data_IF_521941452587
#
_entry.id   IF_521941452587
#
_cell.length_a   1.000
_cell.length_b   1.000
_cell.length_c   1.000
_cell.angle_alpha   90.00
_cell.angle_beta   90.00
_cell.angle_gamma   90.00
#
_symmetry.space_group_name_H-M   'P 1'
#
loop_
_entity.id
_entity.type
_entity.pdbx_description
1 polymer ?
#
# COMPACT_ATOMS: atom_id res chain seq x y z
N UNK A 1 9.67 31.43 -10.79
CA UNK A 1 8.95 30.37 -10.37
C UNK A 1 9.43 30.94 -8.67
N UNK A 2 9.07 30.71 -7.84
CA UNK A 2 9.15 31.01 -6.01
C UNK A 2 9.14 29.48 -5.75
N UNK A 3 10.16 29.00 -4.32
CA UNK A 3 9.53 27.58 -3.87
C UNK A 3 8.24 27.40 -3.32
N UNK A 4 7.78 28.57 -2.92
CA UNK A 4 6.05 28.59 -2.69
C UNK A 4 5.24 27.83 -3.64
N UNK A 5 5.38 27.96 -5.04
CA UNK A 5 4.64 27.76 -6.25
C UNK A 5 5.07 25.75 -6.22
N UNK A 6 6.70 25.87 -5.90
CA UNK A 6 6.80 24.53 -6.30
C UNK A 6 6.11 23.24 -4.71
N UNK A 7 5.93 23.70 -3.62
CA UNK A 7 5.36 23.39 -2.61
C UNK A 7 4.14 23.19 -3.05
N UNK A 8 3.39 24.57 -3.57
CA UNK A 8 1.70 24.34 -4.16
C UNK A 8 1.59 23.33 -4.69
N UNK A 9 2.67 22.93 -6.00
CA UNK A 9 2.49 22.18 -7.14
C UNK A 9 2.67 20.46 -6.33
N UNK A 10 3.68 20.77 -5.47
CA UNK A 10 3.66 19.34 -4.62
C UNK A 10 2.61 18.78 -4.11
N UNK A 11 2.20 19.67 -3.10
CA UNK A 11 0.68 19.60 -2.44
C UNK A 11 -0.01 18.78 -3.14
N UNK A 12 -0.76 19.91 -4.57
CA UNK A 12 -1.22 19.55 -5.34
C UNK A 12 -1.45 17.59 -5.70
N UNK A 13 -0.49 17.27 -6.19
CA UNK A 13 0.38 16.56 -6.77
C UNK A 13 -0.08 14.73 -5.71
N UNK A 14 0.35 15.51 -4.48
CA UNK A 14 -0.03 14.56 -3.51
C UNK A 14 -1.10 14.65 -3.00
N UNK A 15 -2.31 15.59 -3.01
CA UNK A 15 -3.64 15.29 -2.82
C UNK A 15 -3.95 14.28 -4.12
N UNK A 16 -3.73 14.85 -5.29
CA UNK A 16 -4.19 13.99 -6.48
C UNK A 16 -3.68 12.18 -6.36
N UNK A 17 -2.44 12.38 -6.28
CA UNK A 17 -2.37 11.08 -5.35
C UNK A 17 -2.87 10.24 -4.31
N UNK A 18 -3.79 11.19 -3.52
CA UNK A 18 -3.98 10.83 -1.96
C UNK A 18 -5.31 9.96 -2.92
N UNK A 19 -5.99 10.64 -3.60
CA UNK A 19 -7.50 10.34 -4.22
C UNK A 19 -7.71 9.23 -5.02
N UNK A 20 -6.54 9.06 -5.79
CA UNK A 20 -6.34 7.97 -6.84
C UNK A 20 -5.90 6.45 -5.88
N UNK A 21 -4.91 6.85 -5.03
CA UNK A 21 -4.62 5.23 -3.83
C UNK A 21 -6.25 5.17 -3.23
N UNK A 22 -6.71 5.74 -3.20
CA UNK A 22 -8.09 5.43 -2.45
C UNK A 22 -9.36 4.85 -3.38
N UNK A 23 -9.36 5.43 -4.31
CA UNK A 23 -10.11 5.07 -5.41
C UNK A 23 -9.29 3.34 -5.68
N UNK A 24 -8.00 3.30 -5.83
CA UNK A 24 -7.38 1.70 -5.91
C UNK A 24 -7.79 0.85 -5.02
N UNK A 25 -7.96 1.63 -3.55
CA UNK A 25 -7.98 0.41 -2.90
C UNK A 25 -9.75 0.33 -2.49
N UNK A 26 -10.72 1.05 -2.95
CA UNK A 26 -11.93 0.86 -2.97
C UNK A 26 -12.44 -0.03 -3.92
N UNK A 27 -12.00 -0.02 -5.49
CA UNK A 27 -11.61 -0.92 -5.90
C UNK A 27 -11.73 -2.70 -5.61
N UNK A 28 -10.65 -2.86 -5.04
CA UNK A 28 -9.38 -3.85 -4.09
C UNK A 28 -10.85 -3.84 -3.56
N UNK A 29 -11.33 -3.72 -2.72
CA UNK A 29 -12.39 -3.81 -1.88
C UNK A 29 -13.54 -4.66 -2.22
N UNK A 30 -14.09 -4.08 -3.33
CA UNK A 30 -15.06 -4.25 -4.24
C UNK A 30 -15.16 -5.59 -4.91
N UNK A 31 -13.81 -5.95 -5.52
CA UNK A 31 -13.62 -7.05 -6.30
C UNK A 31 -12.72 -8.20 -5.83
N UNK A 32 -11.73 -7.91 -4.39
CA UNK A 32 -10.79 -9.03 -3.86
C UNK A 32 -11.33 -8.54 -2.23
N UNK A 33 -12.63 -8.53 -1.95
CA UNK A 33 -12.64 -7.85 -0.41
C UNK A 33 -12.21 -8.80 0.60
N UNK A 34 -11.96 -10.29 0.63
CA UNK A 34 -11.41 -11.22 1.90
C UNK A 34 -10.00 -10.69 1.48
N UNK A 35 -9.23 -10.01 0.26
CA UNK A 35 -8.05 -9.66 0.55
C UNK A 35 -7.90 -8.19 1.14
N UNK A 36 -8.56 -7.46 1.01
CA UNK A 36 -8.68 -6.16 1.35
C UNK A 36 -9.04 -5.96 3.16
N UNK A 37 -10.02 -6.79 3.76
CA UNK A 37 -10.25 -6.97 4.81
C UNK A 37 -9.29 -7.61 5.47
N UNK A 38 -8.38 -8.95 5.00
CA UNK A 38 -7.28 -9.10 5.83
C UNK A 38 -6.22 -8.22 5.92
N UNK A 39 -5.89 -7.31 4.70
CA UNK A 39 -4.43 -6.43 4.76
C UNK A 39 -5.22 -4.91 5.58
N UNK A 40 -6.02 -4.63 6.19
CA UNK A 40 -6.80 -3.67 7.27
C UNK A 40 -6.67 -4.40 8.50
N UNK A 41 -7.21 -5.68 8.43
CA UNK A 41 -7.35 -6.39 9.79
C UNK A 41 -5.66 -6.53 10.20
N UNK A 42 -4.61 -6.57 9.12
CA UNK A 42 -3.22 -7.00 9.55
C UNK A 42 -2.46 -5.50 9.76
N UNK A 43 -2.72 -4.80 9.05
CA UNK A 43 -2.07 -3.30 9.24
C UNK A 43 -3.01 -2.81 10.06
N UNK A 44 -4.04 -2.89 10.92
CA UNK A 44 -4.99 -2.31 11.91
C UNK A 44 -5.33 -0.81 11.33
N UNK A 45 -5.16 -0.18 10.05
CA UNK A 45 -6.60 0.67 9.99
C UNK A 45 -6.01 0.42 8.03
N UNK A 46 -7.32 1.07 7.60
CA UNK A 46 -7.42 1.15 6.18
C UNK A 46 -6.13 1.89 4.88
N UNK A 47 -6.09 3.28 6.30
CA UNK A 47 -5.44 4.25 5.72
C UNK A 47 -3.61 3.41 5.22
N UNK A 48 -3.36 2.59 6.20
CA UNK A 48 -2.26 1.96 6.25
C UNK A 48 -2.20 0.87 5.10
N UNK A 49 -3.26 -0.04 4.60
CA UNK A 49 -3.05 -0.46 4.40
C UNK A 49 -3.48 -0.42 2.13
N UNK A 50 -3.89 1.25 2.06
CA UNK A 50 -3.67 1.90 0.88
C UNK A 50 -2.42 2.15 0.83
N UNK A 51 -1.81 2.68 1.43
CA UNK A 51 -0.52 2.82 1.15
C UNK A 51 0.14 2.06 1.16
N UNK A 52 0.16 0.51 1.69
CA UNK A 52 0.87 -0.61 1.84
C UNK A 52 0.78 -1.32 0.44
N UNK A 53 -0.12 -1.12 -0.25
CA UNK A 53 -0.91 -1.67 -1.71
C UNK A 53 0.03 -1.44 -2.82
N UNK A 54 0.31 0.23 -2.52
CA UNK A 54 0.77 1.28 -3.33
C UNK A 54 2.01 1.48 -3.21
N UNK A 55 2.70 0.81 -2.51
CA UNK A 55 4.00 1.02 -2.12
C UNK A 55 5.46 -0.06 -2.67
N UNK A 56 6.19 0.23 -3.50
CA UNK A 56 6.75 -0.69 -4.19
C UNK A 56 7.78 -1.50 -2.71
N UNK A 57 7.73 -2.98 -3.05
CA UNK A 57 7.98 -3.28 -1.70
C UNK A 57 9.27 -4.44 -2.72
N UNK A 58 10.51 -4.59 -1.91
CA UNK A 58 11.44 -5.47 -2.53
C UNK A 58 11.02 -7.39 -2.64
N UNK A 59 9.88 -7.35 -1.10
CA UNK A 59 9.05 -8.74 -1.56
C UNK A 59 8.48 -8.76 -3.01
N UNK A 60 8.78 -7.92 -3.48
CA UNK A 60 7.42 -7.93 -4.81
C UNK A 60 8.90 -7.31 -5.88
N UNK A 61 9.45 -7.58 -5.62
CA UNK A 61 11.20 -7.36 -6.88
C UNK A 61 11.14 -5.90 -7.41
N UNK A 62 10.38 -5.00 -6.12
CA UNK A 62 10.40 -3.82 -6.67
C UNK A 62 9.23 -2.94 -7.24
N UNK A 63 8.41 -4.13 -7.48
CA UNK A 63 6.60 -3.73 -7.88
C UNK A 63 5.62 -3.46 -6.65
N UNK A 64 4.69 -2.92 -7.03
CA UNK A 64 3.36 -2.90 -5.94
C UNK A 64 3.01 -3.89 -6.03
N UNK A 65 1.86 -4.26 -5.01
CA UNK A 65 1.30 -5.10 -4.91
C UNK A 65 0.07 -4.93 -5.95
N UNK A 66 -0.58 -3.95 -6.07
CA UNK A 66 -1.48 -3.88 -7.49
C UNK A 66 -0.88 -4.38 -9.21
N UNK A 67 0.83 -3.97 -9.34
CA UNK A 67 1.11 -5.04 -10.15
C UNK A 67 1.06 -6.43 -10.32
N UNK A 68 1.38 -6.81 -9.16
CA UNK A 68 1.33 -8.44 -8.98
C UNK A 68 -0.11 -9.22 -8.97
N UNK A 69 -1.26 -8.18 -9.00
CA UNK A 69 -2.21 -8.50 -9.04
C UNK A 69 -3.11 -8.27 -10.02
N UNK A 70 -2.77 -7.66 -11.08
CA UNK A 70 -3.02 -6.96 -12.60
C UNK A 70 -1.84 -8.58 -13.37
N UNK A 71 -0.74 -8.66 -12.61
CA UNK A 71 0.01 -9.80 -13.58
C UNK A 71 -0.58 -11.28 -12.94
N UNK A 72 -1.85 -11.55 -12.31
CA UNK A 72 -2.05 -12.64 -11.69
C UNK A 72 -1.73 -13.39 -10.54
N UNK A 73 -0.03 -12.81 -10.12
CA UNK A 73 0.35 -12.89 -9.04
C UNK A 73 -0.09 -13.02 -7.87
N UNK A 74 -1.68 -13.31 -7.73
CA UNK A 74 -2.24 -13.50 -5.72
C UNK A 74 -1.52 -13.70 -4.69
N UNK A 75 -1.30 -15.57 -5.15
CA UNK A 75 -0.63 -16.31 -4.23
C UNK A 75 0.28 -15.60 -3.15
N UNK A 76 1.72 -14.62 -3.74
CA UNK A 76 2.68 -14.37 -3.37
C UNK A 76 1.92 -13.02 -2.93
N UNK A 77 0.58 -11.92 -3.22
CA UNK A 77 0.46 -10.86 -1.95
C UNK A 77 -0.13 -11.39 -1.11
N UNK A 78 -0.84 -12.86 -0.92
CA UNK A 78 -1.39 -13.39 0.31
C UNK A 78 0.12 -13.60 1.45
N UNK A 79 0.62 -14.30 0.69
CA UNK A 79 2.28 -14.84 1.39
C UNK A 79 2.25 -13.33 2.24
N UNK A 80 3.06 -12.05 1.76
CA UNK A 80 3.31 -11.31 2.68
C UNK A 80 1.84 -10.78 3.18
N UNK A 81 0.74 -10.94 2.94
CA UNK A 81 -0.43 -10.74 4.15
C UNK A 81 -0.17 -11.45 5.19
N UNK A 82 0.44 -12.59 5.10
CA UNK A 82 0.39 -13.63 6.12
C UNK A 82 1.49 -13.59 6.97
N UNK A 83 2.42 -13.38 6.18
CA UNK A 83 3.81 -12.56 6.88
C UNK A 83 3.77 -11.20 7.81
N UNK A 84 2.92 -10.82 7.22
CA UNK A 84 2.46 -9.42 8.30
C UNK A 84 1.78 -9.83 9.41
N UNK A 85 0.35 -10.83 9.40
CA UNK A 85 -0.08 -10.85 10.42
C UNK A 85 0.99 -11.89 11.11
N UNK A 86 1.93 -12.42 10.98
CA UNK A 86 2.83 -13.56 12.16
C UNK A 86 3.85 -12.74 12.67
N UNK A 87 3.98 -11.40 11.96
CA UNK A 87 5.13 -10.50 12.92
C UNK A 87 4.73 -9.69 13.86
N UNK A 88 5.58 -9.85 15.48
CA UNK A 88 5.46 -8.80 16.41
C UNK A 88 5.11 -7.40 16.02
N UNK A 89 3.92 -6.85 16.73
CA UNK A 89 3.24 -5.18 16.79
C UNK A 89 4.88 -4.72 16.35
N UNK A 90 5.95 -4.57 17.11
CA UNK A 90 7.24 -3.74 17.00
C UNK A 90 7.82 -4.04 15.86
N UNK A 91 7.84 -4.86 15.35
CA UNK A 91 8.65 -5.47 13.96
C UNK A 91 7.76 -4.98 12.62
N UNK A 92 6.28 -4.94 13.26
CA UNK A 92 5.57 -4.36 12.02
C UNK A 92 5.74 -2.78 11.59
N UNK A 93 6.29 -2.41 12.94
CA UNK A 93 6.35 -1.01 12.80
C UNK A 93 7.48 -0.91 12.20
N UNK A 94 8.47 -1.66 12.11
CA UNK A 94 10.22 -1.65 11.60
C UNK A 94 9.93 -1.95 9.99
N UNK A 95 9.49 -3.09 9.77
CA UNK A 95 9.07 -3.55 7.74
C UNK A 95 8.55 -2.04 7.52
N UNK A 96 8.00 -1.00 8.06
CA UNK A 96 7.65 -0.07 7.15
C UNK A 96 8.49 1.44 7.45
N UNK A 97 9.78 0.82 8.53
CA UNK A 97 10.95 2.18 8.30
C UNK A 97 12.03 1.84 8.36
N UNK A 98 12.70 0.48 8.04
CA UNK A 98 13.92 -0.09 7.48
C UNK A 98 14.12 -0.27 5.70
N UNK A 99 13.38 1.08 4.83
CA UNK A 99 13.60 1.43 3.53
C UNK A 99 13.58 2.64 2.90
N UNK A 100 14.43 3.14 3.83
CA UNK A 100 15.30 4.79 3.43
C UNK A 100 16.58 4.44 3.16
#
# INVERSE_FOLDING_TARGET
>A
MRFQDVATELAQINTARDDVMERAFSMLEQRHGTLAAMLVQSLGDRQRAVRWMCRHQNAFDGRTAYELLADGEEDTVWDEIALLSDAPVSARMNAVRMAY
#
